data_IF_118924661586
#
_entry.id   IF_118924661586
#
_cell.length_a   1.000
_cell.length_b   1.000
_cell.length_c   1.000
_cell.angle_alpha   90.00
_cell.angle_beta   90.00
_cell.angle_gamma   90.00
#
_symmetry.space_group_name_H-M   'P 1'
#
loop_
_entity.id
_entity.type
_entity.pdbx_description
1 polymer ?
#
# COMPACT_ATOMS: atom_id res chain seq x y z
N UNK A 1 -0.87 19.00 40.31
CA UNK A 1 -0.83 18.41 38.92
C UNK A 1 -2.44 18.75 38.33
N UNK A 2 -1.93 20.16 37.36
CA UNK A 2 -3.80 20.50 36.83
C UNK A 2 -3.67 19.15 35.71
N UNK A 3 -5.19 18.82 36.09
CA UNK A 3 -5.67 17.63 35.35
C UNK A 3 -6.43 18.69 34.66
N UNK A 4 -6.70 18.05 33.39
CA UNK A 4 -7.53 18.42 32.12
C UNK A 4 -8.89 18.18 31.95
N UNK A 5 -10.08 18.85 31.89
CA UNK A 5 -11.41 17.70 31.48
C UNK A 5 -11.44 17.71 30.48
N UNK A 6 -12.06 16.12 30.01
CA UNK A 6 -11.99 15.87 28.38
C UNK A 6 -13.69 15.44 28.61
N UNK A 7 -14.66 16.19 27.48
CA UNK A 7 -15.50 15.73 27.20
C UNK A 7 -16.12 15.04 25.60
N UNK A 8 -16.61 14.08 25.96
CA UNK A 8 -16.58 13.34 24.76
C UNK A 8 -18.44 13.07 24.31
N UNK A 9 -18.41 13.98 22.80
CA UNK A 9 -19.79 14.18 22.36
C UNK A 9 -19.79 13.07 21.26
N UNK A 10 -21.32 12.86 20.91
CA UNK A 10 -21.39 12.07 19.91
C UNK A 10 -21.27 13.49 18.23
N UNK A 11 -21.03 13.42 17.50
CA UNK A 11 -20.30 14.25 16.35
C UNK A 11 -22.09 14.10 15.57
N UNK A 12 -22.52 13.14 15.42
CA UNK A 12 -24.32 13.31 15.05
C UNK A 12 -25.22 14.43 16.00
N UNK A 13 -25.43 13.85 16.64
CA UNK A 13 -26.55 13.89 17.95
C UNK A 13 -26.05 15.19 18.83
N UNK A 14 -24.72 15.39 19.13
CA UNK A 14 -24.28 16.18 19.82
C UNK A 14 -24.32 15.47 21.41
N UNK A 15 -25.22 14.40 21.91
CA UNK A 15 -25.07 13.81 23.21
C UNK A 15 -23.85 13.57 23.60
N UNK A 16 -23.93 13.71 25.09
CA UNK A 16 -22.67 13.53 26.08
C UNK A 16 -22.73 11.71 26.06
N UNK A 17 -21.81 11.51 25.25
CA UNK A 17 -21.68 9.96 25.63
C UNK A 17 -20.26 9.72 26.63
N UNK A 18 -19.55 10.39 26.64
CA UNK A 18 -18.18 10.54 28.34
C UNK A 18 -17.83 11.84 28.48
N UNK A 19 -17.35 11.74 29.97
CA UNK A 19 -16.66 12.66 30.65
C UNK A 19 -15.57 11.77 31.17
N UNK A 20 -14.13 12.65 31.08
CA UNK A 20 -13.03 12.04 31.51
C UNK A 20 -12.87 13.65 32.45
N UNK A 21 -12.49 13.19 34.13
CA UNK A 21 -12.18 14.09 35.03
C UNK A 21 -10.77 14.44 34.85
N UNK A 22 -10.21 13.44 35.03
CA UNK A 22 -8.79 13.00 35.51
C UNK A 22 -7.86 13.17 34.02
N UNK A 23 -8.07 13.59 32.99
CA UNK A 23 -7.20 13.61 31.91
C UNK A 23 -5.68 14.20 31.81
N UNK A 24 -4.21 13.53 32.28
CA UNK A 24 -3.12 14.35 32.20
C UNK A 24 -2.98 15.54 30.73
N UNK A 25 -2.76 16.76 31.07
CA UNK A 25 -2.68 17.79 29.94
C UNK A 25 -1.50 17.10 28.57
N UNK A 26 -0.73 16.43 29.31
CA UNK A 26 0.48 15.62 28.08
C UNK A 26 -0.18 14.38 28.19
N UNK A 27 -1.20 13.38 27.87
CA UNK A 27 -1.92 12.57 27.18
C UNK A 27 -2.10 13.06 26.00
N UNK A 28 -2.24 11.46 25.22
CA UNK A 28 -2.14 11.49 23.48
C UNK A 28 -3.36 11.26 23.53
N UNK A 29 -3.56 11.68 22.36
CA UNK A 29 -4.94 11.14 21.99
C UNK A 29 -5.55 9.52 21.84
N UNK A 30 -4.29 8.96 21.35
CA UNK A 30 -4.17 7.39 21.82
C UNK A 30 -4.67 6.77 23.39
N UNK A 31 -4.09 7.38 24.60
CA UNK A 31 -4.39 7.53 25.50
C UNK A 31 -5.73 8.06 26.06
N UNK A 32 -6.25 8.56 25.47
CA UNK A 32 -8.01 9.19 25.57
C UNK A 32 -8.68 8.20 24.64
N UNK A 33 -8.57 7.51 23.43
CA UNK A 33 -9.64 6.57 23.04
C UNK A 33 -9.38 5.56 23.82
N UNK A 34 -8.17 5.34 25.14
CA UNK A 34 -7.93 3.76 25.27
C UNK A 34 -9.09 4.29 26.89
N UNK A 35 -8.75 5.06 27.12
CA UNK A 35 -9.81 5.73 28.58
C UNK A 35 -11.17 5.71 27.72
N UNK A 36 -11.60 6.12 27.04
CA UNK A 36 -12.91 5.97 26.24
C UNK A 36 -13.21 4.69 26.09
N UNK A 37 -12.59 3.49 25.62
CA UNK A 37 -12.77 2.28 25.50
C UNK A 37 -13.07 1.63 26.79
N UNK A 38 -12.59 2.01 28.05
CA UNK A 38 -12.54 1.28 29.18
C UNK A 38 -14.05 1.20 29.47
N UNK A 39 -14.74 2.33 29.42
CA UNK A 39 -16.13 2.93 29.66
C UNK A 39 -16.78 2.54 27.93
N UNK A 40 -16.88 2.40 27.16
CA UNK A 40 -17.27 1.50 26.00
C UNK A 40 -16.56 0.82 25.64
N UNK A 41 -16.73 -0.81 26.33
CA UNK A 41 -15.70 -1.40 25.23
C UNK A 41 -16.38 -1.77 23.95
N UNK A 42 -17.62 -1.91 23.37
CA UNK A 42 -18.00 -2.06 22.03
C UNK A 42 -17.07 -0.98 20.98
N UNK A 43 -16.24 0.39 21.33
CA UNK A 43 -15.89 0.88 20.75
C UNK A 43 -14.24 0.90 20.48
N UNK A 44 -13.54 -0.01 20.74
CA UNK A 44 -12.15 -0.33 20.17
C UNK A 44 -11.34 0.76 20.05
N UNK A 45 -10.00 1.52 20.41
CA UNK A 45 -9.89 2.42 19.61
C UNK A 45 -9.61 2.83 18.45
N UNK A 46 -9.56 1.64 17.72
CA UNK A 46 -9.04 1.89 15.78
C UNK A 46 -10.63 2.36 15.78
N UNK A 47 -12.13 1.71 16.16
CA UNK A 47 -13.09 2.25 15.37
C UNK A 47 -13.43 3.85 15.77
N UNK A 48 -12.84 4.23 16.72
CA UNK A 48 -12.47 5.35 17.37
C UNK A 48 -12.20 6.90 16.42
N UNK A 49 -13.13 8.00 15.47
CA UNK A 49 -12.58 9.03 15.38
C UNK A 49 -13.19 10.31 16.05
N UNK A 50 -11.54 10.72 17.09
CA UNK A 50 -12.32 11.88 17.61
C UNK A 50 -11.56 13.05 16.63
N UNK A 51 -12.72 13.79 17.00
CA UNK A 51 -12.29 15.15 16.29
C UNK A 51 -12.98 16.26 16.98
N UNK A 52 -12.16 17.41 16.63
CA UNK A 52 -12.65 18.92 17.62
C UNK A 52 -13.69 19.79 16.54
N UNK A 53 -13.71 19.46 15.71
CA UNK A 53 -15.19 19.79 15.30
C UNK A 53 -16.11 18.65 14.59
N UNK A 54 -17.14 18.87 15.01
CA UNK A 54 -18.08 17.54 14.31
C UNK A 54 -17.83 17.04 12.52
N UNK A 55 -17.71 18.04 11.82
CA UNK A 55 -17.09 17.83 10.29
C UNK A 55 -15.88 18.40 10.07
N UNK A 56 -14.79 18.32 11.11
CA UNK A 56 -13.43 18.81 11.26
C UNK A 56 -12.43 17.11 10.57
N UNK A 57 -11.41 17.49 10.54
CA UNK A 57 -10.55 16.09 10.57
C UNK A 57 -10.53 15.50 11.92
N UNK A 58 -10.29 14.08 11.83
CA UNK A 58 -9.94 13.14 12.50
C UNK A 58 -8.30 13.48 13.33
N UNK A 59 -8.24 13.69 14.81
CA UNK A 59 -7.41 13.77 15.48
C UNK A 59 -6.07 12.80 14.97
N UNK A 60 -4.87 12.98 15.53
CA UNK A 60 -3.90 11.98 15.00
C UNK A 60 -3.75 11.14 16.32
N UNK A 61 -3.53 10.19 16.69
CA UNK A 61 -2.89 9.36 18.06
C UNK A 61 -2.06 9.95 18.78
N UNK A 62 -1.26 10.59 17.97
CA UNK A 62 0.25 11.48 18.62
C UNK A 62 -0.27 12.44 18.89
N UNK A 63 -1.58 13.27 18.42
CA UNK A 63 -1.64 14.53 19.16
C UNK A 63 -1.48 14.67 20.75
N UNK A 64 -1.18 15.45 21.11
CA UNK A 64 -1.19 15.59 22.22
C UNK A 64 -2.62 16.64 22.90
N UNK A 65 -2.81 15.93 23.86
CA UNK A 65 -4.17 17.57 24.50
C UNK A 65 -3.33 18.53 24.32
N UNK A 66 -2.46 18.84 25.28
CA UNK A 66 -1.83 20.43 25.94
C UNK A 66 -2.09 21.07 24.45
N UNK A 67 -1.29 20.69 23.37
CA UNK A 67 -0.65 21.11 22.32
C UNK A 67 -1.76 21.69 21.30
N UNK A 68 -3.25 21.31 21.63
CA UNK A 68 -4.88 21.25 20.63
C UNK A 68 -4.95 22.86 20.65
N UNK A 69 -6.00 23.46 20.14
CA UNK A 69 -6.93 24.38 20.64
C UNK A 69 -7.99 24.22 21.10
N UNK A 70 -7.70 24.09 22.29
CA UNK A 70 -8.92 23.09 23.55
C UNK A 70 -8.79 24.33 24.76
N UNK A 71 -10.01 25.10 25.11
CA UNK A 71 -10.17 25.49 26.48
C UNK A 71 -9.83 25.02 27.56
N UNK A 72 -10.47 25.13 28.54
CA UNK A 72 -9.87 24.75 29.81
C UNK A 72 -10.87 23.33 30.37
N UNK A 73 -11.74 22.86 29.28
CA UNK A 73 -12.64 21.67 28.98
C UNK A 73 -12.50 21.76 27.56
N UNK A 74 -12.30 20.23 27.16
CA UNK A 74 -11.33 19.71 26.40
C UNK A 74 -12.79 19.23 25.33
N UNK A 75 -13.32 19.86 24.44
CA UNK A 75 -14.52 18.64 23.85
C UNK A 75 -14.29 18.46 22.70
N UNK A 76 -14.32 16.69 22.66
CA UNK A 76 -14.22 16.19 21.71
C UNK A 76 -15.34 15.25 20.72
N UNK A 77 -15.50 15.55 19.59
CA UNK A 77 -16.58 14.70 19.06
C UNK A 77 -16.00 13.38 18.04
N UNK A 78 -16.87 12.64 18.63
CA UNK A 78 -16.63 11.08 18.83
C UNK A 78 -17.76 10.82 17.10
N UNK A 79 -16.90 9.64 16.26
CA UNK A 79 -17.69 9.51 15.59
C UNK A 79 -17.22 7.47 15.21
N UNK A 80 -18.31 6.83 15.22
CA UNK A 80 -18.07 5.18 14.49
C UNK A 80 -17.24 5.22 13.13
N UNK A 81 -16.13 4.61 13.12
CA UNK A 81 -15.97 4.14 11.91
C UNK A 81 -16.44 2.67 11.25
N UNK A 82 -17.23 1.57 12.30
CA UNK A 82 -17.00 0.95 12.06
C UNK A 82 -16.05 -0.57 11.92
N UNK A 83 -16.13 -1.82 11.83
CA UNK A 83 -15.21 -2.71 12.25
C UNK A 83 -14.14 -2.15 11.35
N UNK A 84 -13.03 -2.12 11.86
CA UNK A 84 -11.29 -2.06 11.29
C UNK A 84 -10.82 -2.63 11.02
N UNK A 85 -9.62 -2.78 10.49
CA UNK A 85 -8.46 -3.65 10.03
C UNK A 85 -7.43 -2.96 9.85
N UNK A 86 -6.40 -3.79 10.42
CA UNK A 86 -4.79 -3.15 10.34
C UNK A 86 -4.63 -3.00 9.10
N UNK A 87 -3.78 -1.84 8.32
CA UNK A 87 -3.58 -2.25 6.89
C UNK A 87 -2.30 -3.14 6.81
N UNK A 88 -1.66 -3.36 7.67
CA UNK A 88 -0.70 -4.67 7.44
C UNK A 88 -1.00 -5.82 7.50
N UNK A 89 -2.12 -6.28 8.00
CA UNK A 89 -2.96 -7.36 7.74
C UNK A 89 -3.76 -6.90 6.08
N UNK A 90 -4.25 -6.36 6.26
CA UNK A 90 -5.06 -5.72 4.68
C UNK A 90 -3.55 -6.06 3.65
N UNK A 91 -2.80 -5.73 3.61
CA UNK A 91 -1.98 -5.76 2.27
C UNK A 91 -1.26 -6.96 2.34
N UNK A 92 -0.87 -7.90 3.63
CA UNK A 92 -0.25 -9.32 3.84
C UNK A 92 -1.37 -9.93 2.89
N UNK A 93 -2.86 -9.97 3.34
CA UNK A 93 -3.84 -10.94 2.87
C UNK A 93 -3.82 -10.69 1.29
N UNK A 94 -4.07 -9.30 1.04
CA UNK A 94 -3.95 -8.25 -0.50
C UNK A 94 -2.76 -9.69 -1.32
N UNK A 95 -1.82 -9.57 -0.94
CA UNK A 95 -0.45 -9.67 -1.71
C UNK A 95 0.00 -11.32 -1.44
N UNK A 96 -0.42 -11.99 -0.37
CA UNK A 96 -0.15 -13.80 0.26
C UNK A 96 -1.43 -13.99 -0.56
N UNK A 97 -2.46 -13.56 -1.11
CA UNK A 97 -3.48 -14.57 -2.27
C UNK A 97 -2.74 -14.67 -3.22
N UNK A 98 -2.24 -13.98 -4.38
CA UNK A 98 -2.19 -13.60 -5.67
C UNK A 98 -0.69 -14.81 -5.78
N UNK A 99 0.38 -14.76 -4.34
CA UNK A 99 1.33 -15.82 -4.37
C UNK A 99 0.84 -17.56 -4.33
N UNK A 100 0.09 -17.21 -3.58
CA UNK A 100 -0.66 -18.63 -2.71
C UNK A 100 -1.37 -19.02 -4.36
N UNK A 101 -2.58 -18.54 -4.76
CA UNK A 101 -3.00 -19.23 -6.01
C UNK A 101 -2.28 -19.31 -7.35
N UNK A 102 -1.62 -18.23 -7.74
CA UNK A 102 -0.34 -18.54 -8.58
C UNK A 102 0.03 -20.10 -8.44
N UNK A 103 0.91 -20.41 -7.39
CA UNK A 103 1.49 -21.89 -7.26
C UNK A 103 0.91 -22.83 -7.27
N UNK A 104 -1.15 -22.37 -6.79
CA UNK A 104 -1.81 -23.80 -7.26
C UNK A 104 -1.72 -23.88 -8.78
N UNK A 105 -2.45 -23.23 -9.87
CA UNK A 105 -2.15 -23.37 -11.27
C UNK A 105 -0.78 -23.78 -11.59
N UNK A 106 0.15 -23.27 -11.53
CA UNK A 106 1.63 -23.87 -11.33
C UNK A 106 1.65 -24.79 -11.18
N UNK A 107 1.53 -25.61 -10.14
CA UNK A 107 1.49 -26.93 -9.77
C UNK A 107 0.83 -27.85 -10.45
N UNK A 108 -0.47 -27.36 -10.90
CA UNK A 108 -1.61 -27.52 -11.77
C UNK A 108 -2.47 -28.75 -10.94
N UNK A 109 -2.36 -27.97 -9.44
CA UNK A 109 -3.30 -28.89 -8.17
C UNK A 109 -4.43 -29.65 -9.23
N UNK A 110 -5.44 -31.17 -8.31
CA UNK A 110 -6.27 -31.50 -9.23
C UNK A 110 -7.48 -30.51 -9.46
N UNK A 111 -8.10 -30.69 -10.06
CA UNK A 111 -9.75 -30.30 -10.16
C UNK A 111 -9.24 -29.00 -11.12
N UNK A 112 -8.51 -28.48 -11.78
CA UNK A 112 -8.02 -27.33 -12.56
C UNK A 112 -8.03 -27.35 -14.27
N UNK A 113 -7.26 -28.39 -14.81
CA UNK A 113 -6.96 -28.15 -15.65
C UNK A 113 -7.25 -30.30 -16.62
N UNK A 114 -7.93 -30.81 -15.50
CA UNK A 114 -8.28 -31.96 -15.86
C UNK A 114 -7.49 -33.47 -15.27
N UNK A 115 -7.91 -34.50 -15.11
CA UNK A 115 -6.91 -35.35 -14.11
C UNK A 115 -5.48 -35.93 -14.91
N UNK A 116 -5.56 -35.83 -16.14
CA UNK A 116 -4.49 -35.94 -16.75
C UNK A 116 -3.09 -34.90 -16.93
N UNK A 117 -3.86 -34.17 -16.05
CA UNK A 117 -2.49 -33.29 -16.14
C UNK A 117 -2.06 -32.54 -14.68
N UNK A 118 -2.56 -33.84 -13.79
CA UNK A 118 -2.87 -33.17 -12.10
C UNK A 118 -0.94 -33.56 -11.69
N UNK A 119 -0.35 -32.17 -11.51
CA UNK A 119 0.83 -32.38 -10.80
C UNK A 119 1.77 -32.41 -12.28
N UNK A 120 1.69 -32.48 -13.65
CA UNK A 120 2.73 -32.13 -14.22
C UNK A 120 3.43 -30.98 -14.64
N UNK A 121 4.51 -30.72 -14.85
CA UNK A 121 5.40 -29.50 -15.03
C UNK A 121 5.09 -28.94 -16.55
N UNK A 122 4.64 -28.11 -16.95
CA UNK A 122 4.72 -27.25 -18.17
C UNK A 122 6.75 -27.71 -19.00
N UNK A 123 6.85 -28.04 -20.34
CA UNK A 123 7.95 -28.03 -21.04
C UNK A 123 8.70 -26.67 -21.19
N UNK A 124 7.56 -25.46 -21.13
CA UNK A 124 8.10 -24.18 -21.49
C UNK A 124 9.16 -23.48 -20.36
N UNK A 125 10.19 -23.44 -20.52
CA UNK A 125 10.72 -22.37 -19.88
C UNK A 125 10.17 -20.67 -19.68
N UNK A 126 9.34 -19.99 -20.29
CA UNK A 126 8.54 -18.89 -19.74
C UNK A 126 7.61 -19.22 -19.22
N UNK A 127 7.32 -20.18 -18.93
CA UNK A 127 6.13 -20.51 -17.78
C UNK A 127 6.77 -20.69 -16.55
N UNK A 128 7.82 -22.07 -16.23
CA UNK A 128 8.55 -20.90 -14.98
C UNK A 128 9.34 -20.06 -14.81
N UNK A 129 10.15 -18.94 -16.17
CA UNK A 129 10.48 -17.93 -15.47
C UNK A 129 9.20 -16.84 -14.95
N UNK A 130 7.95 -17.02 -15.66
CA UNK A 130 6.77 -16.23 -15.30
C UNK A 130 6.30 -16.22 -13.84
N UNK A 131 6.36 -18.25 -13.15
CA UNK A 131 6.54 -18.12 -11.76
C UNK A 131 7.10 -17.82 -11.32
N UNK A 132 8.79 -17.69 -11.41
CA UNK A 132 9.69 -16.96 -10.70
C UNK A 132 9.97 -15.52 -10.39
N UNK A 133 9.29 -14.92 -11.47
CA UNK A 133 8.86 -13.47 -11.93
C UNK A 133 7.39 -13.11 -10.88
N UNK A 134 6.94 -13.50 -11.04
CA UNK A 134 4.99 -13.20 -10.22
C UNK A 134 5.92 -13.39 -8.58
N UNK A 135 6.05 -14.90 -8.53
CA UNK A 135 6.43 -15.00 -6.70
C UNK A 135 7.44 -14.31 -6.30
N UNK A 136 8.70 -13.72 -6.81
CA UNK A 136 9.55 -12.72 -6.49
C UNK A 136 8.44 -11.94 -6.56
N UNK A 137 7.94 -10.89 -6.68
CA UNK A 137 7.37 -10.29 -6.97
C UNK A 137 6.42 -9.67 -5.96
N UNK A 138 5.28 -10.85 -4.78
CA UNK A 138 4.62 -11.26 -4.15
C UNK A 138 5.29 -11.33 -2.73
N UNK A 139 6.56 -11.94 -2.75
CA UNK A 139 7.48 -12.12 -1.87
C UNK A 139 7.51 -10.64 -1.57
N UNK A 140 8.48 -10.19 -2.61
CA UNK A 140 8.78 -8.60 -2.30
C UNK A 140 7.92 -7.52 -1.58
N UNK A 141 6.56 -8.00 -2.00
CA UNK A 141 6.19 -7.01 -1.27
C UNK A 141 5.37 -7.48 0.06
N UNK A 142 5.13 -8.74 0.29
CA UNK A 142 5.17 -9.16 1.67
C UNK A 142 5.71 -8.44 2.76
N UNK A 143 7.28 -8.86 2.12
CA UNK A 143 9.00 -8.20 2.48
C UNK A 143 8.87 -6.91 3.09
N UNK A 144 8.21 -6.37 2.01
CA UNK A 144 7.55 -5.13 2.13
C UNK A 144 7.09 -4.09 2.90
N UNK A 145 5.74 -4.99 2.67
CA UNK A 145 4.92 -4.78 4.38
C UNK A 145 5.23 -4.75 5.79
N UNK A 146 6.07 -5.88 5.88
CA UNK A 146 6.34 -6.79 7.17
C UNK A 146 7.54 -5.48 7.45
N UNK A 147 8.63 -5.04 6.67
CA UNK A 147 9.64 -4.19 7.23
C UNK A 147 10.29 -3.21 6.94
N UNK A 148 9.41 -2.67 5.65
CA UNK A 148 9.54 -1.78 5.14
C UNK A 148 8.66 -0.34 4.77
N UNK A 149 6.90 -0.52 5.12
CA UNK A 149 6.35 0.17 4.77
C UNK A 149 5.95 0.37 6.20
N UNK A 150 5.37 1.85 6.14
CA UNK A 150 5.01 2.49 7.94
C UNK A 150 3.47 3.09 7.25
N UNK A 151 2.69 2.55 7.75
CA UNK A 151 0.96 2.96 7.34
C UNK A 151 0.79 4.63 8.44
N UNK A 152 0.35 5.49 7.73
CA UNK A 152 0.53 6.57 8.41
C UNK A 152 -1.53 6.94 9.41
N UNK A 153 -2.00 6.03 8.66
CA UNK A 153 -3.16 5.66 9.72
C UNK A 153 -3.11 4.24 9.86
N UNK A 154 -3.52 3.97 10.69
CA UNK A 154 -3.49 1.91 11.48
C UNK A 154 -4.06 1.48 10.88
N UNK A 155 -4.96 1.88 10.47
CA UNK A 155 -6.38 0.71 10.04
C UNK A 155 -7.13 1.00 8.86
N UNK A 156 -8.41 0.50 8.09
CA UNK A 156 -8.96 0.72 7.02
C UNK A 156 -10.23 -0.13 7.57
N UNK A 157 -11.83 0.34 6.84
CA UNK A 157 -13.15 -0.06 6.83
C UNK A 157 -12.33 -1.70 6.45
N UNK A 158 -13.43 -2.32 7.36
CA UNK A 158 -13.26 -3.75 7.32
C UNK A 158 -13.58 -4.86 5.47
N UNK A 159 -14.28 -4.19 5.51
CA UNK A 159 -15.71 -4.47 4.41
C UNK A 159 -14.22 -4.31 2.67
N UNK A 160 -13.41 -2.99 2.69
CA UNK A 160 -12.37 -2.66 1.73
C UNK A 160 -11.86 -3.78 1.50
N UNK A 161 -11.19 -4.87 2.27
CA UNK A 161 -10.42 -5.96 2.03
C UNK A 161 -11.05 -7.19 1.02
N UNK A 162 -12.60 -7.12 0.72
CA UNK A 162 -12.65 -7.95 -0.32
C UNK A 162 -12.76 -7.20 -1.05
N UNK A 163 -12.92 -5.97 -1.85
CA UNK A 163 -12.75 -5.34 -2.89
C UNK A 163 -11.18 -5.25 -3.49
N UNK A 164 -10.58 -4.97 -2.53
CA UNK A 164 -9.32 -5.18 -3.05
C UNK A 164 -8.29 -6.97 -3.06
N UNK A 165 -8.72 -7.60 -2.32
CA UNK A 165 -8.35 -8.85 -2.49
C UNK A 165 -9.25 -9.76 -3.59
N UNK A 166 -10.94 -9.53 -4.09
CA UNK A 166 -11.09 -9.57 -5.30
C UNK A 166 -10.70 -9.33 -6.63
N UNK A 167 -10.12 -8.25 -6.43
CA UNK A 167 -9.10 -8.09 -7.58
C UNK A 167 -7.49 -8.39 -7.97
N UNK A 168 -6.82 -8.10 -6.65
CA UNK A 168 -5.74 -9.12 -7.10
C UNK A 168 -5.67 -10.86 -7.52
N UNK A 169 -6.54 -11.32 -6.47
CA UNK A 169 -6.53 -12.66 -6.23
C UNK A 169 -7.51 -13.14 -7.86
N UNK A 170 -8.53 -12.47 -8.42
CA UNK A 170 -8.78 -12.88 -9.50
C UNK A 170 -8.32 -12.48 -10.29
N UNK A 171 -7.16 -11.55 -10.63
CA UNK A 171 -6.30 -11.22 -11.57
C UNK A 171 -5.26 -12.43 -11.63
N UNK A 172 -4.88 -12.25 -10.38
CA UNK A 172 -3.79 -13.38 -10.50
C UNK A 172 -4.41 -14.98 -10.74
N UNK A 173 -5.43 -15.50 -10.60
CA UNK A 173 -6.13 -16.67 -11.35
C UNK A 173 -6.36 -16.62 -12.40
N UNK A 174 -6.89 -15.26 -12.67
CA UNK A 174 -7.00 -15.57 -14.38
C UNK A 174 -5.76 -15.58 -15.30
N UNK A 175 -4.65 -14.97 -14.76
CA UNK A 175 -3.45 -14.77 -15.88
C UNK A 175 -2.72 -16.17 -15.06
N UNK A 176 -2.49 -16.10 -14.27
CA UNK A 176 -1.90 -17.64 -14.21
C UNK A 176 -2.68 -19.01 -14.72
N UNK A 177 -3.91 -19.46 -14.71
CA UNK A 177 -4.57 -20.07 -15.76
C UNK A 177 -4.06 -20.44 -16.72
N UNK A 178 -4.06 -19.03 -17.88
CA UNK A 178 -3.85 -19.40 -19.17
C UNK A 178 -2.38 -19.09 -19.44
N UNK A 179 -1.93 -18.61 -17.84
CA UNK A 179 -0.04 -19.26 -18.28
C UNK A 179 0.25 -20.15 -18.29
N UNK A 180 -0.16 -21.06 -17.21
CA UNK A 180 0.57 -22.44 -17.04
C UNK A 180 -0.62 -23.67 -17.42
N UNK A 181 -1.76 -23.12 -18.24
CA UNK A 181 -2.20 -23.94 -19.17
C UNK A 181 -1.51 -24.89 -19.85
N UNK A 182 -1.70 -26.23 -19.82
CA UNK A 182 -1.34 -27.53 -20.40
C UNK A 182 -1.10 -26.87 -22.10
N UNK A 183 -2.21 -25.96 -22.64
CA UNK A 183 -2.42 -26.02 -24.09
C UNK A 183 -1.65 -24.52 -24.01
N UNK A 184 -0.45 -24.14 -23.86
CA UNK A 184 -0.02 -22.49 -23.88
C UNK A 184 0.98 -22.93 -24.61
N UNK A 185 0.81 -21.93 -25.53
CA UNK A 185 1.83 -21.60 -26.30
C UNK A 185 2.80 -20.17 -26.59
N UNK A 186 4.08 -20.15 -26.29
CA UNK A 186 5.09 -19.51 -25.80
C UNK A 186 5.30 -18.64 -27.20
N UNK A 187 5.91 -17.77 -26.69
CA UNK A 187 6.45 -16.39 -27.86
C UNK A 187 7.12 -16.84 -28.38
N UNK A 188 7.58 -16.55 -29.57
CA UNK A 188 8.38 -16.62 -30.46
C UNK A 188 10.09 -15.94 -29.41
N UNK A 189 10.95 -16.90 -30.37
CA UNK A 189 12.17 -17.09 -29.11
C UNK A 189 12.59 -15.46 -29.58
N UNK A 190 12.49 -14.55 -30.37
CA UNK A 190 12.88 -13.63 -30.32
C UNK A 190 12.38 -12.44 -29.49
N UNK A 191 10.82 -12.77 -29.33
CA UNK A 191 10.01 -11.73 -28.31
C UNK A 191 10.59 -12.17 -27.05
N UNK A 192 10.52 -13.49 -26.94
CA UNK A 192 10.77 -14.28 -25.22
C UNK A 192 12.14 -13.67 -24.78
N UNK A 193 13.24 -13.56 -25.98
CA UNK A 193 14.48 -13.08 -25.08
C UNK A 193 14.43 -11.86 -24.77
N UNK A 194 13.62 -10.77 -25.51
CA UNK A 194 13.68 -9.20 -25.27
C UNK A 194 12.44 -9.34 -23.91
N UNK A 195 11.35 -9.79 -24.11
CA UNK A 195 10.77 -10.04 -22.85
C UNK A 195 11.48 -10.59 -21.53
N UNK A 196 12.20 -11.19 -21.88
CA UNK A 196 12.69 -12.15 -20.55
C UNK A 196 14.14 -11.27 -20.06
N UNK A 197 14.73 -10.41 -20.74
CA UNK A 197 15.72 -9.48 -20.32
C UNK A 197 15.01 -7.92 -20.03
N UNK A 198 13.92 -7.58 -20.56
CA UNK A 198 13.04 -6.28 -19.48
C UNK A 198 12.59 -6.98 -18.13
N UNK A 199 12.19 -8.63 -18.52
CA UNK A 199 10.93 -8.97 -16.90
C UNK A 199 12.24 -8.89 -16.00
N UNK A 200 13.70 -9.10 -16.13
CA UNK A 200 15.13 -9.74 -15.21
C UNK A 200 15.37 -8.43 -14.86
N UNK A 201 15.28 -7.68 -16.31
CA UNK A 201 16.14 -6.37 -15.48
C UNK A 201 14.69 -5.32 -14.70
N UNK A 202 14.03 -5.48 -14.90
CA UNK A 202 12.73 -4.95 -13.91
C UNK A 202 12.50 -5.17 -12.76
N UNK A 203 12.35 -6.82 -12.79
CA UNK A 203 12.96 -7.58 -11.38
C UNK A 203 13.77 -6.88 -10.32
N UNK A 204 15.49 -7.18 -11.15
CA UNK A 204 16.29 -6.42 -10.69
C UNK A 204 16.46 -5.07 -10.01
N UNK A 205 15.61 -4.08 -10.79
CA UNK A 205 14.94 -2.85 -10.42
C UNK A 205 13.99 -2.67 -9.21
N UNK A 206 12.74 -3.38 -9.32
CA UNK A 206 12.27 -3.57 -7.71
C UNK A 206 12.72 -4.01 -6.62
N UNK A 207 14.09 -4.69 -7.21
CA UNK A 207 14.91 -5.54 -6.07
C UNK A 207 16.32 -4.25 -5.06
N UNK A 208 16.37 -3.48 -6.46
CA UNK A 208 16.87 -2.05 -5.99
C UNK A 208 15.96 -0.90 -5.46
N UNK A 209 14.74 -1.17 -5.42
CA UNK A 209 13.77 0.06 -4.75
C UNK A 209 13.79 -0.40 -3.48
N UNK A 210 14.41 -1.91 -2.99
CA UNK A 210 14.55 -1.98 -1.23
C UNK A 210 15.52 -1.06 -0.88
N UNK A 211 16.44 -0.50 -1.99
CA UNK A 211 17.52 0.74 -1.55
C UNK A 211 16.87 1.92 -1.94
N UNK A 212 15.62 2.15 -2.39
CA UNK A 212 15.41 3.46 -2.63
C UNK A 212 14.46 3.89 -1.38
N UNK A 213 14.91 5.60 -1.42
CA UNK A 213 13.91 5.62 0.20
C UNK A 213 13.23 6.78 -0.44
N UNK A 214 11.96 5.71 -0.83
CA UNK A 214 10.48 6.39 -0.54
C UNK A 214 10.21 6.51 0.83
N UNK A 215 10.77 5.50 1.58
CA UNK A 215 10.41 5.30 3.36
C UNK A 215 11.83 5.69 4.43
N UNK A 216 12.63 6.13 4.18
CA UNK A 216 14.04 6.08 4.73
C UNK A 216 14.33 8.14 4.82
N UNK A 217 13.85 8.53 6.23
CA UNK A 217 14.27 9.60 6.68
C UNK A 217 16.30 9.52 6.46
N UNK A 218 16.44 10.55 5.26
CA UNK A 218 18.00 10.68 5.14
C UNK A 218 18.75 10.12 6.08
N UNK A 219 19.96 9.37 5.52
CA UNK A 219 21.25 8.86 5.63
C UNK A 219 22.01 9.86 6.30
N UNK A 220 21.25 10.53 6.91
CA UNK A 220 22.41 11.42 8.09
C UNK A 220 21.48 11.46 9.85
N UNK A 221 20.44 10.56 9.70
CA UNK A 221 20.10 10.01 10.80
C UNK A 221 20.53 9.03 11.22
N UNK A 222 21.06 8.67 12.23
CA UNK A 222 21.49 7.20 12.78
C UNK A 222 20.35 6.75 13.33
N UNK A 223 20.82 5.01 13.52
CA UNK A 223 18.57 4.24 13.11
C UNK A 223 17.96 4.64 14.94
N UNK A 224 18.03 5.52 15.01
CA UNK A 224 17.49 6.46 16.82
C UNK A 224 15.92 7.00 16.22
N UNK A 225 15.95 7.57 15.11
CA UNK A 225 14.84 9.01 15.05
C UNK A 225 14.25 8.90 14.18
N UNK A 226 13.79 7.71 14.10
CA UNK A 226 12.59 7.63 12.46
C UNK A 226 11.62 9.09 12.89
N UNK A 227 11.29 10.13 12.59
CA UNK A 227 10.21 11.20 12.20
C UNK A 227 9.46 10.70 11.38
N UNK A 228 8.42 11.20 11.27
CA UNK A 228 6.75 10.76 10.48
C UNK A 228 6.35 11.91 9.60
N UNK A 229 7.19 12.66 9.52
CA UNK A 229 7.50 14.08 8.75
C UNK A 229 7.44 13.52 7.46
N UNK A 230 6.61 14.30 6.81
CA UNK A 230 6.73 14.08 5.23
C UNK A 230 7.56 14.48 4.40
N UNK A 231 8.40 14.24 3.52
CA UNK A 231 9.46 14.58 3.35
C UNK A 231 9.57 14.44 1.37
N UNK A 232 10.17 15.60 0.57
CA UNK A 232 10.14 15.35 -1.15
C UNK A 232 11.46 14.42 -1.02
N UNK A 233 11.57 13.15 -1.79
CA UNK A 233 12.53 12.50 -1.90
C UNK A 233 13.11 12.92 -3.34
N UNK A 234 14.68 12.73 -3.55
CA UNK A 234 15.69 13.18 -3.86
C UNK A 234 16.51 12.14 -4.27
N UNK A 235 16.90 12.05 -5.81
CA UNK A 235 17.81 11.22 -6.18
C UNK A 235 19.15 10.99 -5.46
N UNK A 236 19.67 9.80 -5.31
CA UNK A 236 21.07 9.44 -4.51
C UNK A 236 22.12 9.01 -5.38
N UNK A 237 23.31 8.59 -4.84
CA UNK A 237 24.44 8.01 -5.66
C UNK A 237 23.64 6.71 -6.41
N UNK A 238 22.55 6.03 -5.64
CA UNK A 238 21.97 4.77 -5.94
C UNK A 238 20.82 4.66 -7.73
N UNK A 239 21.40 4.67 -8.97
CA UNK A 239 21.31 4.77 -10.01
C UNK A 239 19.54 4.59 -10.03
N UNK A 240 18.61 3.76 -9.20
CA UNK A 240 17.07 3.12 -9.39
C UNK A 240 16.55 4.41 -8.65
N UNK A 241 17.25 5.33 -8.16
CA UNK A 241 16.78 6.59 -7.29
C UNK A 241 16.94 7.61 -8.65
N UNK A 242 17.74 7.43 -9.64
CA UNK A 242 17.77 9.13 -10.82
C UNK A 242 16.60 9.49 -11.29
N UNK A 243 15.65 8.27 -11.39
CA UNK A 243 14.40 8.57 -11.80
C UNK A 243 13.41 10.10 -10.88
N UNK A 244 13.87 10.01 -9.84
CA UNK A 244 13.46 11.29 -8.99
C UNK A 244 13.52 12.71 -9.37
N UNK A 245 14.41 12.62 -10.67
CA UNK A 245 14.80 14.12 -11.39
C UNK A 245 13.61 13.84 -12.04
N UNK A 246 13.23 13.13 -12.96
CA UNK A 246 11.85 13.56 -13.33
C UNK A 246 10.37 12.93 -13.34
N UNK A 247 10.28 12.16 -12.24
CA UNK A 247 9.08 12.05 -11.63
C UNK A 247 9.07 11.93 -10.62
N UNK A 248 7.48 12.14 -9.83
CA UNK A 248 7.24 12.46 -8.57
C UNK A 248 7.36 10.64 -8.03
N UNK A 249 6.43 9.92 -8.22
CA UNK A 249 6.64 8.41 -8.07
C UNK A 249 7.14 7.42 -9.00
N UNK A 250 8.29 7.31 -9.08
CA UNK A 250 9.37 6.49 -9.58
C UNK A 250 8.68 5.09 -9.48
N UNK A 251 8.58 4.48 -8.07
CA UNK A 251 8.00 3.45 -7.63
C UNK A 251 6.78 3.15 -8.53
N UNK A 252 6.22 3.68 -8.95
CA UNK A 252 4.86 3.56 -9.64
C UNK A 252 5.13 3.14 -11.52
N UNK A 253 6.29 3.75 -11.63
CA UNK A 253 7.31 3.70 -13.08
C UNK A 253 7.50 2.18 -13.30
N UNK A 254 8.03 2.59 -12.02
CA UNK A 254 9.05 0.61 -11.94
C UNK A 254 7.63 -0.53 -12.18
N UNK A 255 6.86 0.29 -11.77
CA UNK A 255 5.72 -1.19 -10.93
C UNK A 255 5.09 -1.49 -12.60
N UNK A 256 4.94 -0.30 -13.36
CA UNK A 256 3.96 -0.50 -15.00
C UNK A 256 5.62 -0.87 -15.55
N UNK A 257 6.20 -0.73 -15.87
CA UNK A 257 7.47 -1.27 -16.42
C UNK A 257 7.38 -2.61 -16.70
N UNK A 258 7.40 -3.34 -15.22
CA UNK A 258 7.83 -4.61 -14.53
C UNK A 258 6.87 -5.08 -15.29
N UNK A 259 5.36 -4.86 -15.30
CA UNK A 259 4.19 -5.59 -15.65
C UNK A 259 3.79 -5.78 -17.25
N UNK A 260 4.56 -4.67 -18.12
CA UNK A 260 4.51 -5.11 -19.27
C UNK A 260 5.89 -5.67 -19.78
N UNK A 261 7.25 -5.25 -19.38
CA UNK A 261 7.75 -6.32 -19.25
C UNK A 261 7.15 -8.01 -19.08
N UNK A 262 6.31 -8.28 -18.11
CA UNK A 262 6.02 -9.12 -17.74
C UNK A 262 4.68 -9.48 -18.87
N UNK A 263 3.95 -8.78 -19.30
CA UNK A 263 2.86 -9.21 -20.62
C UNK A 263 3.78 -9.30 -21.77
N UNK A 264 4.61 -8.79 -22.34
CA UNK A 264 5.53 -9.35 -23.63
C UNK A 264 6.32 -10.43 -23.07
N UNK A 265 6.70 -11.00 -22.27
CA UNK A 265 7.31 -12.11 -22.03
C UNK A 265 6.43 -13.19 -21.73
N UNK A 266 4.63 -13.08 -21.51
CA UNK A 266 4.26 -14.00 -22.01
C UNK A 266 3.02 -14.16 -22.89
N UNK A 267 2.85 -12.97 -23.14
CA UNK A 267 2.16 -12.87 -24.32
C UNK A 267 0.54 -13.18 -24.00
N UNK A 268 0.45 -12.83 -22.48
CA UNK A 268 -0.95 -13.16 -22.16
C UNK A 268 -1.86 -11.60 -22.04
N UNK A 269 -2.97 -12.09 -22.52
CA UNK A 269 -4.28 -10.91 -22.75
C UNK A 269 -4.51 -10.62 -21.49
N UNK A 270 -4.42 -11.44 -20.12
CA UNK A 270 -4.82 -11.11 -18.64
C UNK A 270 -4.02 -10.50 -17.93
N UNK A 271 -2.62 -10.47 -18.36
CA UNK A 271 -1.62 -9.34 -17.99
C UNK A 271 -1.31 -8.47 -18.76
N UNK A 272 -1.64 -8.26 -19.52
CA UNK A 272 -2.21 -7.12 -20.43
C UNK A 272 -3.23 -5.90 -19.82
N UNK A 273 -4.56 -6.69 -19.65
CA UNK A 273 -5.12 -6.08 -18.88
C UNK A 273 -5.23 -5.67 -17.76
N UNK A 274 -4.57 -7.09 -17.15
CA UNK A 274 -4.25 -6.54 -15.75
C UNK A 274 -3.61 -5.40 -15.09
N UNK A 275 -2.18 -5.12 -16.47
CA UNK A 275 -1.03 -3.87 -16.80
C UNK A 275 -1.94 -2.64 -16.69
N UNK A 276 -2.72 -2.71 -18.00
CA UNK A 276 -3.85 -1.56 -17.72
C UNK A 276 -4.23 -1.07 -16.82
N UNK A 277 -5.28 -1.98 -16.49
CA UNK A 277 -5.56 -1.56 -14.98
C UNK A 277 -5.27 -0.82 -14.10
N UNK A 278 -3.87 -1.28 -13.85
CA UNK A 278 -3.00 -1.28 -12.99
C UNK A 278 -2.30 0.59 -13.24
N UNK A 279 -2.27 0.16 -14.59
CA UNK A 279 -1.49 2.03 -14.90
C UNK A 279 -2.39 2.74 -14.47
N UNK A 280 -4.01 2.30 -15.05
CA UNK A 280 -4.76 3.57 -14.55
C UNK A 280 -5.10 4.05 -13.21
N UNK A 281 -5.17 3.31 -12.29
CA UNK A 281 -5.34 3.43 -11.16
C UNK A 281 -4.08 4.14 -10.42
N UNK A 282 -2.86 3.36 -10.90
CA UNK A 282 -1.70 4.77 -10.09
C UNK A 282 -1.09 5.37 -10.83
N UNK A 283 -1.73 5.68 -12.05
CA UNK A 283 -1.89 7.54 -12.42
C UNK A 283 -2.56 8.59 -11.53
N UNK A 284 -3.64 7.78 -11.42
CA UNK A 284 -4.48 8.64 -10.41
C UNK A 284 -3.60 8.98 -9.59
N UNK A 285 -3.05 8.43 -8.41
CA UNK A 285 -2.56 7.82 -7.47
C UNK A 285 -1.43 8.61 -7.50
N UNK A 286 -0.73 9.19 -8.80
CA UNK A 286 0.55 9.65 -9.06
C UNK A 286 0.21 11.30 -9.06
N UNK A 287 -0.85 11.52 -10.20
CA UNK A 287 -1.54 12.70 -10.08
C UNK A 287 -2.17 13.19 -8.80
N UNK A 288 -2.47 12.77 -7.77
CA UNK A 288 -3.18 12.81 -6.66
C UNK A 288 -1.91 13.47 -5.37
N UNK A 289 -0.60 12.58 -5.41
CA UNK A 289 0.57 12.56 -4.67
C UNK A 289 1.76 13.55 -5.12
N UNK A 290 1.22 14.24 -6.38
CA UNK A 290 1.81 15.17 -7.17
C UNK A 290 1.18 16.31 -7.12
N UNK A 291 0.15 16.57 -7.16
CA UNK A 291 -0.82 17.55 -6.83
C UNK A 291 -0.80 17.81 -5.20
N UNK A 292 -0.21 17.02 -4.40
CA UNK A 292 -0.48 17.64 -2.88
C UNK A 292 1.53 17.83 -2.59
N UNK A 293 1.97 17.49 -3.90
CA UNK A 293 3.73 17.87 -2.81
C UNK A 293 3.85 19.71 -3.53
N UNK A 294 3.52 19.75 -5.36
CA UNK A 294 2.89 21.01 -5.68
C UNK A 294 2.45 22.02 -4.57
N UNK A 295 1.58 21.78 -3.96
CA UNK A 295 0.76 22.84 -2.40
C UNK A 295 1.36 22.72 -1.31
N UNK A 296 2.54 21.75 -0.85
CA UNK A 296 3.03 20.97 0.34
C UNK A 296 4.32 21.92 0.44
N UNK A 297 4.59 22.03 -0.65
CA UNK A 297 6.14 22.58 -1.03
C UNK A 297 6.71 23.43 -1.82
N UNK A 298 7.22 24.48 -1.24
CA UNK A 298 7.43 25.57 -2.00
C UNK A 298 8.40 25.72 -3.29
N UNK A 299 9.62 25.02 -2.69
CA UNK A 299 11.01 24.74 -3.51
C UNK A 299 10.42 22.85 -4.10
N UNK A 300 9.52 22.98 -4.98
CA UNK A 300 9.07 21.21 -5.64
C UNK A 300 9.96 21.57 -6.84
N UNK A 301 10.40 21.24 -7.34
CA UNK A 301 11.03 20.67 -8.83
C UNK A 301 10.06 20.89 -9.61
N UNK A 302 10.44 21.72 -10.80
CA UNK A 302 8.80 21.92 -11.20
C UNK A 302 8.78 20.99 -12.88
N UNK A 303 10.12 20.58 -13.07
CA UNK A 303 10.24 19.81 -14.09
C UNK A 303 9.23 17.70 -13.65
N UNK A 304 9.88 18.04 -12.25
CA UNK A 304 9.38 16.64 -12.68
C UNK A 304 7.34 16.27 -12.64
N UNK A 305 7.55 15.30 -13.57
CA UNK A 305 5.61 14.80 -13.89
C UNK A 305 5.40 13.61 -12.87
N UNK A 306 3.95 13.50 -12.82
CA UNK A 306 3.09 12.41 -11.99
C UNK A 306 4.22 11.26 -12.02
N UNK A 307 4.45 10.17 -13.02
CA UNK A 307 4.09 8.91 -13.28
C UNK A 307 5.28 8.67 -14.24
N UNK A 308 4.79 9.06 -15.84
CA UNK A 308 6.06 9.05 -17.07
C UNK A 308 6.64 10.02 -17.58
N UNK A 309 7.87 10.32 -17.36
CA UNK A 309 8.59 11.50 -17.82
C UNK A 309 8.52 11.80 -19.01
N UNK A 310 8.19 13.10 -19.04
CA UNK A 310 7.89 13.59 -20.36
C UNK A 310 6.34 13.15 -20.74
N UNK A 311 5.58 13.11 -20.38
CA UNK A 311 4.27 12.38 -20.81
C UNK A 311 3.15 12.57 -20.18
N UNK A 312 3.20 12.21 -18.71
CA UNK A 312 2.25 12.09 -18.12
C UNK A 312 2.43 12.23 -16.42
#
# INVERSE_FOLDING_TARGET
LRHSPVEILDAKTREKLCFLDKVEPHATIAEIKNLFTKTHPQWYPARQSLRLDPKGKSLKDEDVLQKLPVGTTATLYFRDLGAQISWVTVFLTEYAGPLFIYLLFYFRVPFIYGHKYDFTSSRHTVVHLACICHSFHYIKRLLETLFVHRFSHGTMPLRNIFKNCTYYWGFAAWMAYYINHPLYTPPSNLRSSAGETGARHLCGKEAGSVTSPSTWPCGTCGPLVRSKTRKIPYPTKNPFTWLFLLVSCPNYTYEVGSWIGFAIMTQCLPVALFSLVGFTQMTIWAKGKHRSYLKEFRDYPPLRMPIIPFLL
#
